data_IF_535084391188
#
_entry.id   IF_535084391188
#
_cell.length_a   1.000
_cell.length_b   1.000
_cell.length_c   1.000
_cell.angle_alpha   90.00
_cell.angle_beta   90.00
_cell.angle_gamma   90.00
#
_symmetry.space_group_name_H-M   'P 1'
#
loop_
_entity.id
_entity.type
_entity.pdbx_description
1 polymer ?
#
# COMPACT_ATOMS: atom_id res chain seq x y z
N UNK A 1 14.80 -7.72 -8.22
CA UNK A 1 13.14 -8.56 -8.45
C UNK A 1 12.23 -7.64 -9.20
N UNK A 2 12.08 -7.28 -10.21
CA UNK A 2 11.06 -6.24 -10.78
C UNK A 2 9.35 -6.80 -10.75
N UNK A 3 8.93 -5.73 -9.79
CA UNK A 3 7.74 -6.26 -9.58
C UNK A 3 7.22 -5.67 -11.28
N UNK A 4 6.26 -6.55 -12.20
CA UNK A 4 5.44 -6.05 -12.99
C UNK A 4 4.03 -5.13 -13.20
N UNK A 5 4.10 -4.30 -13.34
CA UNK A 5 3.17 -3.15 -13.39
C UNK A 5 1.68 -3.92 -12.83
N UNK A 6 1.12 -5.15 -13.20
CA UNK A 6 -0.20 -5.42 -12.92
C UNK A 6 0.24 -5.61 -11.08
N UNK A 7 1.78 -6.56 -10.58
CA UNK A 7 1.62 -6.73 -9.38
C UNK A 7 2.20 -5.43 -8.78
N UNK A 8 2.61 -4.41 -8.70
CA UNK A 8 2.02 -3.19 -7.90
C UNK A 8 0.86 -2.46 -8.29
N UNK A 9 -0.15 -2.72 -9.25
CA UNK A 9 -1.45 -2.61 -8.68
C UNK A 9 -2.49 -3.19 -8.19
N UNK A 10 -2.12 -4.68 -8.17
CA UNK A 10 -2.48 -5.46 -7.28
C UNK A 10 -2.21 -5.41 -5.31
N UNK A 11 -0.63 -5.01 -5.33
CA UNK A 11 -0.61 -4.36 -4.05
C UNK A 11 -1.03 -3.18 -3.79
N UNK A 12 -1.33 -2.35 -4.82
CA UNK A 12 -1.60 -0.77 -3.60
C UNK A 12 -3.16 -0.97 -3.45
N UNK A 13 -4.22 -2.09 -4.30
CA UNK A 13 -5.17 -2.48 -4.16
C UNK A 13 -6.14 -2.96 -3.05
N UNK A 14 -4.25 -3.75 -2.70
CA UNK A 14 -4.82 -5.12 -1.56
C UNK A 14 -4.38 -4.22 -0.21
N UNK A 15 -3.64 -3.39 -0.18
CA UNK A 15 -3.58 -2.57 1.27
C UNK A 15 -4.06 -1.56 1.28
N UNK A 16 -4.94 -1.02 0.39
CA UNK A 16 -5.68 0.16 0.58
C UNK A 16 -7.31 -0.79 1.03
N UNK A 17 -7.29 -1.90 0.58
CA UNK A 17 -8.36 -2.97 1.17
C UNK A 17 -8.27 -3.23 2.58
N UNK A 18 -7.05 -3.94 2.83
CA UNK A 18 -7.07 -3.95 3.99
C UNK A 18 -6.68 -2.82 4.95
N UNK A 19 -6.15 -1.57 5.01
CA UNK A 19 -6.38 -0.58 5.17
C UNK A 19 -8.04 -0.32 5.80
N UNK A 20 -8.57 -0.03 4.77
CA UNK A 20 -10.27 -0.14 5.01
C UNK A 20 -10.94 -0.99 6.05
N UNK A 21 -10.69 -2.13 5.85
CA UNK A 21 -11.42 -3.11 7.05
C UNK A 21 -10.75 -2.85 8.03
N UNK A 22 -9.25 -2.51 8.49
CA UNK A 22 -8.79 -2.31 9.60
C UNK A 22 -9.44 -0.91 10.25
N UNK A 23 -9.94 0.02 9.45
CA UNK A 23 -10.17 1.57 10.26
C UNK A 23 -11.66 0.87 10.45
N UNK A 24 -12.72 0.37 9.76
CA UNK A 24 -14.02 0.03 10.02
C UNK A 24 -14.01 -0.75 11.20
N UNK A 25 -13.11 -1.87 11.08
CA UNK A 25 -12.75 -3.08 12.29
C UNK A 25 -12.47 -2.28 13.83
N UNK A 26 -12.01 -0.60 13.81
CA UNK A 26 -11.77 -0.01 14.98
C UNK A 26 -13.31 0.34 15.76
N UNK A 27 -12.65 -0.48 17.58
CA UNK A 27 -13.38 -0.64 18.27
C UNK A 27 -13.15 -0.08 19.24
N UNK A 28 -12.19 0.69 19.47
CA UNK A 28 -11.36 1.35 20.81
C UNK A 28 -10.44 0.37 21.27
N UNK A 29 -10.14 -0.95 21.36
CA UNK A 29 -9.43 -1.58 22.00
C UNK A 29 -8.22 -1.16 21.15
N UNK A 30 -6.95 -1.67 22.33
CA UNK A 30 -6.05 -1.17 21.72
C UNK A 30 -5.11 -2.17 20.73
N UNK A 31 -5.93 -3.20 20.70
CA UNK A 31 -5.36 -4.67 19.80
C UNK A 31 -6.29 -4.07 18.35
N UNK A 32 -7.27 -3.37 17.87
CA UNK A 32 -8.03 -2.86 16.62
C UNK A 32 -7.23 -1.75 16.35
N UNK A 33 -6.40 -0.94 17.45
CA UNK A 33 -5.54 0.63 17.11
C UNK A 33 -4.07 -0.09 16.43
N UNK A 34 -3.41 -1.18 17.51
CA UNK A 34 -2.56 -1.77 16.51
C UNK A 34 -2.66 -2.58 15.51
N UNK A 35 -3.57 -2.56 14.84
CA UNK A 35 -3.78 -3.20 13.15
C UNK A 35 -4.25 -2.57 12.48
N UNK A 36 -5.02 -1.12 12.88
CA UNK A 36 -5.21 -0.54 12.22
C UNK A 36 -3.67 0.36 11.63
N UNK A 37 -2.78 0.73 12.89
CA UNK A 37 -1.75 1.43 12.53
C UNK A 37 -0.85 0.29 11.25
N UNK A 38 -0.23 -1.15 11.84
CA UNK A 38 -0.08 -2.27 11.01
C UNK A 38 -0.77 -1.84 9.41
N UNK A 39 -1.44 -1.83 9.27
CA UNK A 39 -2.49 -1.38 7.83
C UNK A 39 -2.00 -0.24 7.36
N UNK A 40 -2.27 0.96 8.28
CA UNK A 40 -1.87 1.93 7.48
C UNK A 40 -0.15 1.90 7.21
N UNK A 41 0.70 1.28 8.35
CA UNK A 41 2.22 1.62 7.70
C UNK A 41 2.46 0.47 6.72
N UNK A 42 1.77 -0.38 6.00
CA UNK A 42 1.96 -1.73 5.00
C UNK A 42 1.08 -1.01 3.62
N UNK A 43 -0.10 -0.16 3.88
CA UNK A 43 -0.41 0.62 3.06
C UNK A 43 0.73 2.15 2.31
N UNK A 44 1.11 2.77 3.58
CA UNK A 44 2.31 3.59 2.84
C UNK A 44 3.55 3.04 2.06
N UNK A 45 4.04 2.14 2.74
CA UNK A 45 4.85 1.42 2.13
C UNK A 45 5.06 0.99 0.41
N UNK A 46 3.37 0.42 0.45
CA UNK A 46 3.19 0.03 -0.71
C UNK A 46 3.14 1.11 -1.73
N UNK A 47 2.66 2.29 -1.13
CA UNK A 47 2.51 3.87 -1.96
C UNK A 47 3.94 4.47 -2.49
N UNK A 48 5.07 4.09 -1.28
CA UNK A 48 6.35 4.39 -1.91
C UNK A 48 7.31 3.24 -2.60
N UNK A 49 7.15 2.63 -2.33
CA UNK A 49 7.88 1.20 -3.45
C UNK A 49 6.72 1.34 -4.99
N UNK A 50 5.79 1.60 -5.06
CA UNK A 50 5.00 2.13 -6.11
C UNK A 50 5.68 3.10 -6.87
N UNK A 51 5.95 4.30 -6.00
CA UNK A 51 6.13 5.53 -6.59
C UNK A 51 7.99 5.36 -6.85
N UNK A 52 8.71 4.68 -6.12
CA UNK A 52 10.18 4.85 -6.69
C UNK A 52 10.46 3.79 -7.86
N UNK A 53 9.24 2.91 -8.14
CA UNK A 53 9.28 1.33 -9.62
C UNK A 53 8.83 2.31 -10.26
N UNK A 54 7.83 3.33 -10.37
CA UNK A 54 7.01 4.20 -11.18
C UNK A 54 8.35 5.42 -11.85
N UNK A 55 8.97 5.84 -10.71
CA UNK A 55 10.06 7.25 -11.12
C UNK A 55 10.90 6.05 -11.74
N UNK A 56 11.40 4.92 -11.53
CA UNK A 56 12.30 4.13 -12.11
C UNK A 56 12.29 3.93 -13.17
N UNK A 57 10.79 3.64 -14.25
CA UNK A 57 11.06 3.22 -15.65
C UNK A 57 11.24 4.28 -16.21
N UNK A 58 12.40 4.13 -16.96
CA UNK A 58 12.55 4.55 -18.24
C UNK A 58 12.20 5.22 -19.32
N UNK A 59 10.70 4.46 -19.22
CA UNK A 59 10.34 4.89 -20.25
C UNK A 59 8.87 5.82 -20.33
N UNK A 60 9.04 5.95 -18.53
CA UNK A 60 7.68 7.59 -18.37
C UNK A 60 8.64 8.51 -17.94
N UNK A 61 9.70 8.61 -17.95
CA UNK A 61 10.64 9.59 -17.67
C UNK A 61 10.48 10.59 -19.05
N UNK A 62 9.90 10.37 -19.92
CA UNK A 62 9.46 11.17 -21.07
C UNK A 62 8.04 11.45 -21.37
N UNK A 63 7.30 12.72 -20.99
CA UNK A 63 6.12 13.38 -21.37
C UNK A 63 6.45 14.90 -21.15
#
# INVERSE_FOLDING_TARGET
>A
MELEHPHLAVLLLTTEADLREAREALDGSEESRLRYVAAESRAEAAYFLAWDLLEVDPRMGRA
#
